data_IF_013396111534
#
_entry.id   IF_013396111534
#
_cell.length_a   1.000
_cell.length_b   1.000
_cell.length_c   1.000
_cell.angle_alpha   90.00
_cell.angle_beta   90.00
_cell.angle_gamma   90.00
#
_symmetry.space_group_name_H-M   'P 1'
#
loop_
_entity.id
_entity.type
_entity.pdbx_description
1 polymer ?
#
# COMPACT_ATOMS: atom_id res chain seq x y z
N UNK A 1 -57.51 -17.50 75.04
CA UNK A 1 -58.45 -18.91 75.12
C UNK A 1 -57.82 -19.65 75.41
N UNK A 2 -56.95 -20.29 75.81
CA UNK A 2 -56.26 -22.02 75.67
C UNK A 2 -55.49 -21.92 74.92
N UNK A 3 -54.83 -23.13 75.10
CA UNK A 3 -53.65 -23.81 75.94
C UNK A 3 -52.48 -24.64 75.23
N UNK A 4 -51.55 -24.41 75.70
CA UNK A 4 -50.20 -26.02 75.60
C UNK A 4 -50.36 -26.30 74.40
N UNK A 5 -48.39 -26.84 74.33
CA UNK A 5 -47.20 -26.54 74.96
C UNK A 5 -46.67 -27.91 74.61
N UNK A 6 -45.85 -27.82 73.75
CA UNK A 6 -44.57 -28.60 73.21
C UNK A 6 -44.05 -29.74 72.71
N UNK A 7 -43.46 -30.59 72.62
CA UNK A 7 -42.71 -30.58 71.05
C UNK A 7 -42.38 -32.44 71.07
N UNK A 8 -41.13 -32.50 69.91
CA UNK A 8 -41.18 -33.59 69.14
C UNK A 8 -39.58 -33.51 68.22
N UNK A 9 -38.93 -33.69 68.18
CA UNK A 9 -37.89 -33.82 67.82
C UNK A 9 -37.13 -35.56 67.70
N UNK A 10 -36.56 -35.91 66.25
CA UNK A 10 -35.78 -36.57 66.03
C UNK A 10 -35.87 -38.04 64.97
N UNK A 11 -34.96 -38.31 64.12
CA UNK A 11 -35.07 -39.38 63.51
C UNK A 11 -34.54 -39.47 62.19
N UNK A 12 -33.57 -39.19 61.98
CA UNK A 12 -32.74 -39.73 60.76
C UNK A 12 -33.19 -40.95 60.06
N UNK A 13 -32.98 -41.51 58.73
CA UNK A 13 -32.20 -42.94 58.42
C UNK A 13 -33.42 -43.16 57.47
N UNK A 14 -32.89 -42.91 55.90
CA UNK A 14 -33.04 -44.23 54.81
C UNK A 14 -34.16 -43.88 53.77
N UNK A 15 -33.98 -43.75 52.72
CA UNK A 15 -33.70 -44.38 51.55
C UNK A 15 -33.84 -44.00 50.20
N UNK A 16 -32.85 -44.39 49.21
CA UNK A 16 -32.28 -44.57 47.88
C UNK A 16 -33.96 -44.52 47.13
N UNK A 17 -33.13 -43.18 45.84
CA UNK A 17 -33.22 -43.69 44.68
C UNK A 17 -33.03 -42.67 43.87
N UNK A 18 -32.01 -42.90 42.66
CA UNK A 18 -31.76 -41.60 41.73
C UNK A 18 -33.07 -40.98 41.20
N UNK A 19 -33.03 -39.80 40.30
CA UNK A 19 -32.88 -39.43 38.67
C UNK A 19 -32.36 -37.86 38.74
N UNK A 20 -31.46 -37.79 38.03
CA UNK A 20 -31.28 -37.07 36.71
C UNK A 20 -31.07 -35.57 36.97
N UNK A 21 -29.93 -34.91 36.86
CA UNK A 21 -29.28 -33.73 35.72
C UNK A 21 -30.10 -32.73 35.42
N UNK A 22 -29.40 -31.55 35.84
CA UNK A 22 -29.48 -30.50 35.37
C UNK A 22 -28.36 -29.02 35.75
N UNK A 23 -27.29 -29.38 35.90
CA UNK A 23 -26.06 -28.44 36.14
C UNK A 23 -26.36 -27.58 35.12
N UNK A 24 -27.62 -26.68 34.52
CA UNK A 24 -26.29 -25.79 33.66
C UNK A 24 -25.53 -24.75 34.02
N UNK A 25 -24.40 -25.26 33.87
CA UNK A 25 -23.12 -24.28 34.43
C UNK A 25 -23.03 -23.24 33.31
N UNK A 26 -23.54 -21.70 33.67
CA UNK A 26 -23.67 -20.84 32.85
C UNK A 26 -21.57 -20.89 32.63
N UNK A 27 -21.21 -21.46 31.95
CA UNK A 27 -20.08 -20.63 31.58
C UNK A 27 -20.26 -19.69 30.62
N UNK A 28 -19.92 -18.02 31.35
CA UNK A 28 -19.26 -17.08 30.56
C UNK A 28 -17.90 -17.61 29.50
N UNK A 29 -18.22 -18.04 28.60
CA UNK A 29 -17.58 -17.86 27.61
C UNK A 29 -17.00 -16.09 27.28
N UNK A 30 -16.27 -15.65 28.18
CA UNK A 30 -15.80 -14.88 27.93
C UNK A 30 -15.14 -14.75 26.56
N UNK A 31 -14.93 -14.08 25.35
CA UNK A 31 -14.79 -14.28 24.04
C UNK A 31 -13.79 -13.35 23.93
N UNK A 32 -12.64 -13.90 24.41
CA UNK A 32 -11.29 -13.41 24.20
C UNK A 32 -11.46 -12.82 22.67
N UNK A 33 -11.69 -11.50 22.05
CA UNK A 33 -11.81 -11.85 20.61
C UNK A 33 -9.94 -11.40 20.87
N UNK A 34 -9.45 -11.99 20.07
CA UNK A 34 -8.15 -12.00 19.53
C UNK A 34 -8.00 -10.96 18.58
N UNK A 35 -8.19 -9.70 18.85
CA UNK A 35 -7.83 -8.66 17.33
C UNK A 35 -6.71 -9.23 17.00
N UNK A 36 -7.32 -9.98 15.25
CA UNK A 36 -5.68 -9.83 14.98
C UNK A 36 -4.65 -9.07 14.98
N UNK A 37 -3.07 -9.52 15.25
CA UNK A 37 -1.99 -8.74 16.01
C UNK A 37 -1.75 -8.09 14.60
N UNK A 38 -2.17 -6.72 14.95
CA UNK A 38 -1.29 -5.79 13.65
C UNK A 38 -0.32 -6.28 12.96
N UNK A 39 0.94 -6.41 13.71
CA UNK A 39 1.95 -7.24 13.00
C UNK A 39 1.68 -8.19 11.73
N UNK A 40 0.60 -9.16 11.72
CA UNK A 40 0.19 -9.95 10.87
C UNK A 40 -0.35 -9.36 9.54
N UNK A 41 -1.11 -8.45 9.92
CA UNK A 41 -1.31 -7.65 8.82
C UNK A 41 -0.43 -6.58 7.87
N UNK A 42 0.35 -5.82 8.53
CA UNK A 42 1.51 -5.31 8.07
C UNK A 42 2.77 -6.31 7.62
N UNK A 43 3.01 -7.45 8.34
CA UNK A 43 3.93 -8.39 7.42
C UNK A 43 3.13 -9.21 6.02
N UNK A 44 1.73 -9.43 5.88
CA UNK A 44 0.93 -10.12 4.84
C UNK A 44 0.80 -8.33 3.46
N UNK A 45 0.70 -6.99 4.32
CA UNK A 45 0.90 -6.15 3.43
C UNK A 45 2.59 -6.22 2.22
N UNK A 46 3.30 -6.48 2.87
CA UNK A 46 4.73 -5.75 2.65
C UNK A 46 4.77 -7.23 1.74
N UNK A 47 4.26 -8.44 2.45
CA UNK A 47 4.45 -9.58 0.93
C UNK A 47 3.90 -9.53 -0.21
N UNK A 48 2.41 -8.91 -0.08
CA UNK A 48 1.66 -8.28 -1.01
C UNK A 48 2.32 -7.89 -2.21
N UNK A 49 3.08 -6.45 -1.38
CA UNK A 49 4.12 -5.57 -2.51
C UNK A 49 5.14 -6.37 -3.07
N UNK A 50 5.82 -7.07 -2.65
CA UNK A 50 6.75 -7.94 -3.13
C UNK A 50 6.04 -8.88 -4.08
N UNK A 51 5.24 -9.59 -4.01
CA UNK A 51 4.66 -10.18 -5.09
C UNK A 51 4.27 -9.47 -6.23
N UNK A 52 3.65 -8.40 -5.49
CA UNK A 52 3.25 -7.42 -6.93
C UNK A 52 4.33 -7.01 -7.78
N UNK A 53 5.81 -6.02 -6.94
CA UNK A 53 6.89 -6.10 -7.49
C UNK A 53 7.68 -7.36 -8.91
N UNK A 54 7.29 -8.37 -7.96
CA UNK A 54 7.86 -9.21 -9.11
C UNK A 54 6.74 -10.06 -10.47
N UNK A 55 5.93 -9.73 -9.89
CA UNK A 55 4.69 -9.75 -11.34
C UNK A 55 5.40 -8.65 -12.33
N UNK A 56 5.21 -7.26 -11.85
CA UNK A 56 5.54 -6.31 -12.67
C UNK A 56 6.85 -6.44 -13.09
N UNK A 57 8.11 -7.10 -12.42
CA UNK A 57 9.43 -7.32 -13.45
C UNK A 57 9.28 -8.55 -14.19
N UNK A 58 8.12 -9.33 -14.02
CA UNK A 58 8.16 -10.91 -15.09
C UNK A 58 7.40 -9.87 -16.18
N UNK A 59 6.22 -9.43 -16.04
CA UNK A 59 5.67 -8.25 -17.22
C UNK A 59 6.75 -7.59 -18.04
N UNK A 60 7.84 -7.09 -17.46
CA UNK A 60 9.04 -6.32 -18.06
C UNK A 60 9.36 -6.85 -18.89
N UNK A 61 9.98 -7.92 -18.49
CA UNK A 61 11.41 -9.65 -19.13
C UNK A 61 10.34 -10.01 -20.49
N UNK A 62 8.75 -10.52 -19.86
CA UNK A 62 7.67 -10.79 -21.18
C UNK A 62 7.26 -9.72 -22.58
N UNK A 63 7.30 -8.44 -22.11
CA UNK A 63 7.19 -7.53 -23.02
C UNK A 63 8.30 -7.03 -23.81
N UNK A 64 9.11 -7.40 -23.23
CA UNK A 64 10.49 -7.16 -23.76
C UNK A 64 11.66 -8.63 -24.92
N UNK A 65 10.30 -9.70 -24.28
CA UNK A 65 11.21 -11.24 -24.82
C UNK A 65 11.33 -11.34 -26.39
N UNK A 66 10.59 -9.87 -27.60
CA UNK A 66 11.57 -10.28 -28.85
C UNK A 66 13.17 -9.32 -28.77
N UNK A 67 13.11 -8.10 -28.16
CA UNK A 67 14.38 -7.78 -27.87
C UNK A 67 15.66 -8.63 -27.07
N UNK A 68 15.01 -9.49 -26.09
CA UNK A 68 16.12 -10.31 -25.42
C UNK A 68 15.85 -11.10 -26.42
N UNK A 69 15.65 -12.09 -27.17
CA UNK A 69 15.98 -12.99 -28.37
C UNK A 69 16.32 -12.76 -29.54
N UNK A 70 16.75 -11.13 -29.43
CA UNK A 70 17.55 -10.29 -30.86
C UNK A 70 19.26 -10.75 -31.05
N UNK A 71 19.28 -11.43 -31.61
CA UNK A 71 20.81 -12.49 -31.71
C UNK A 71 21.87 -11.01 -31.91
N UNK A 72 20.96 -9.62 -32.78
CA UNK A 72 21.75 -8.98 -33.38
C UNK A 72 22.20 -7.92 -32.43
N UNK A 73 21.87 -7.82 -31.18
CA UNK A 73 21.58 -6.90 -29.86
C UNK A 73 22.60 -7.47 -28.59
N UNK A 74 23.99 -6.86 -28.80
CA UNK A 74 24.41 -7.42 -27.13
C UNK A 74 24.15 -6.74 -26.37
N UNK A 75 24.60 -5.81 -25.96
CA UNK A 75 23.65 -5.27 -24.12
C UNK A 75 22.35 -4.85 -24.73
N UNK A 76 21.39 -5.17 -23.93
CA UNK A 76 20.02 -5.40 -24.24
C UNK A 76 19.53 -3.91 -23.69
N UNK A 77 20.60 -2.87 -22.45
CA UNK A 77 20.25 -2.21 -21.91
C UNK A 77 18.91 -1.94 -20.94
N UNK A 78 18.09 -3.14 -20.55
CA UNK A 78 17.53 -3.95 -19.39
C UNK A 78 18.03 -3.80 -18.43
N UNK A 79 19.62 -4.44 -17.72
CA UNK A 79 20.08 -4.17 -16.37
C UNK A 79 20.43 -2.75 -16.11
N UNK A 80 21.40 -1.85 -16.43
CA UNK A 80 21.34 -0.58 -16.43
C UNK A 80 20.30 -0.26 -16.04
N UNK A 81 18.75 -0.14 -16.56
CA UNK A 81 18.05 1.19 -15.79
C UNK A 81 17.06 0.17 -14.92
N UNK A 82 17.39 -0.94 -14.81
CA UNK A 82 16.77 -1.77 -13.71
C UNK A 82 18.00 -1.13 -12.34
N UNK A 83 19.17 -1.21 -12.47
CA UNK A 83 20.40 -0.97 -11.61
C UNK A 83 19.72 0.51 -11.28
N UNK A 84 19.89 1.43 -12.43
CA UNK A 84 19.80 2.65 -11.72
C UNK A 84 18.86 2.97 -11.19
N UNK A 85 17.69 2.38 -11.08
CA UNK A 85 16.43 2.71 -10.16
C UNK A 85 16.70 1.78 -8.73
N UNK A 86 16.71 0.64 -8.96
CA UNK A 86 17.36 -0.01 -7.46
C UNK A 86 18.57 1.30 -6.71
N UNK A 87 19.76 1.54 -7.53
CA UNK A 87 20.49 2.43 -6.86
C UNK A 87 20.00 4.18 -6.45
N UNK A 88 18.88 4.29 -7.22
CA UNK A 88 18.15 5.85 -6.96
C UNK A 88 17.36 5.42 -5.53
N UNK A 89 16.91 4.60 -5.60
CA UNK A 89 16.00 4.07 -4.51
C UNK A 89 16.64 3.76 -3.54
N UNK A 90 18.38 3.27 -2.79
CA UNK A 90 19.22 2.89 -2.08
C UNK A 90 19.71 4.21 -1.48
N UNK A 91 20.47 5.08 -2.39
CA UNK A 91 20.66 6.38 -2.11
C UNK A 91 19.81 7.20 -1.47
N UNK A 92 18.52 7.29 -1.89
CA UNK A 92 17.67 7.94 -1.46
C UNK A 92 16.96 7.72 0.34
N UNK A 93 17.13 6.40 0.22
CA UNK A 93 17.05 5.38 2.00
C UNK A 93 17.86 5.56 2.77
N UNK A 94 19.25 5.61 1.97
CA UNK A 94 20.83 5.77 2.70
C UNK A 94 20.83 7.55 3.51
N UNK A 95 20.45 8.43 2.42
CA UNK A 95 20.49 9.94 3.00
C UNK A 95 19.52 10.28 3.87
N UNK A 96 18.64 9.47 3.55
CA UNK A 96 17.28 9.90 4.99
C UNK A 96 17.45 8.83 6.06
N UNK A 97 18.57 8.27 6.63
CA UNK A 97 18.29 7.20 7.22
C UNK A 97 18.34 7.82 9.00
N UNK A 98 18.48 9.32 8.79
CA UNK A 98 18.90 10.20 10.42
C UNK A 98 17.59 10.67 10.50
N UNK A 99 16.50 10.73 9.56
CA UNK A 99 15.16 11.32 9.37
C UNK A 99 14.21 10.25 10.06
N UNK A 100 14.54 9.44 9.48
CA UNK A 100 13.68 8.17 9.49
C UNK A 100 13.53 7.42 10.68
N UNK A 101 14.81 7.39 11.75
CA UNK A 101 15.45 6.81 12.58
C UNK A 101 15.68 7.78 13.55
N UNK A 102 14.81 9.29 13.35
CA UNK A 102 15.15 10.02 14.41
C UNK A 102 13.58 9.57 15.71
N UNK A 103 14.49 9.08 16.88
CA UNK A 103 13.56 8.97 18.20
C UNK A 103 13.10 10.19 18.36
N UNK A 104 11.39 9.91 19.74
CA UNK A 104 11.27 11.38 19.86
C UNK A 104 10.31 12.34 18.97
N UNK A 105 10.02 12.32 17.50
CA UNK A 105 9.69 13.19 16.59
C UNK A 105 8.77 12.08 16.23
N UNK A 106 7.52 12.91 15.92
CA UNK A 106 6.17 12.24 15.41
C UNK A 106 6.16 12.40 13.87
N UNK A 107 6.15 13.64 13.90
CA UNK A 107 6.23 13.60 12.36
C UNK A 107 7.45 14.10 11.51
N UNK A 108 8.28 13.13 10.75
CA UNK A 108 9.59 13.21 10.43
C UNK A 108 10.06 13.88 8.84
N UNK A 109 8.58 14.17 8.26
CA UNK A 109 8.38 14.39 6.69
C UNK A 109 9.19 14.27 5.46
N UNK A 110 9.63 12.78 6.36
CA UNK A 110 10.08 11.71 4.90
C UNK A 110 8.62 10.81 4.60
N UNK A 111 7.53 11.74 3.67
CA UNK A 111 6.40 11.14 3.32
C UNK A 111 6.32 10.38 1.94
N UNK A 112 5.60 9.76 1.37
CA UNK A 112 5.51 8.59 -0.09
C UNK A 112 6.07 9.98 -1.29
N UNK A 113 5.42 10.99 -1.42
CA UNK A 113 5.84 12.12 -2.61
C UNK A 113 7.03 12.82 -1.92
N UNK A 114 7.38 12.82 -0.96
CA UNK A 114 9.32 13.27 -0.92
C UNK A 114 9.80 12.35 -1.46
N UNK A 115 9.97 10.79 -1.15
CA UNK A 115 10.28 9.86 -1.86
C UNK A 115 10.31 9.42 -2.60
N UNK A 116 8.65 9.71 -3.27
CA UNK A 116 8.40 9.78 -4.98
C UNK A 116 9.48 10.83 -5.92
N UNK A 117 9.74 12.00 -5.33
CA UNK A 117 9.85 13.13 -6.20
C UNK A 117 11.90 12.60 -6.11
N UNK A 118 12.29 11.97 -4.87
CA UNK A 118 14.01 12.17 -4.56
C UNK A 118 14.74 11.18 -5.17
N UNK A 119 13.71 9.78 -5.11
CA UNK A 119 14.17 8.92 -6.36
C UNK A 119 14.19 9.10 -7.98
N UNK A 120 12.51 10.11 -8.25
CA UNK A 120 12.49 10.50 -9.66
C UNK A 120 13.93 11.77 -10.06
N UNK A 121 14.44 12.16 -9.26
CA UNK A 121 15.47 13.30 -9.38
C UNK A 121 16.53 12.30 -9.31
N UNK A 122 16.83 11.16 -8.52
CA UNK A 122 18.09 10.57 -8.91
C UNK A 122 17.96 9.21 -9.60
N UNK A 123 16.92 9.01 -10.02
CA UNK A 123 16.94 7.69 -11.30
C UNK A 123 17.42 8.71 -12.40
N UNK A 124 16.46 9.79 -12.70
CA UNK A 124 17.11 10.66 -13.82
C UNK A 124 18.46 10.97 -13.81
N UNK A 125 18.99 11.22 -12.43
CA UNK A 125 20.83 11.50 -12.88
C UNK A 125 21.39 10.29 -13.33
N UNK A 126 20.63 8.72 -12.26
CA UNK A 126 21.74 7.45 -12.77
C UNK A 126 21.56 7.23 -13.81
N UNK A 127 20.25 7.78 -14.69
CA UNK A 127 19.70 6.95 -16.37
C UNK A 127 20.24 8.00 -16.98
N UNK A 128 21.27 8.79 -16.63
CA UNK A 128 22.20 9.95 -17.74
C UNK A 128 21.17 10.60 -18.51
N UNK A 129 19.51 10.61 -17.90
CA UNK A 129 18.89 11.42 -19.09
C UNK A 129 18.04 10.54 -19.73
N UNK A 130 18.44 9.32 -20.43
CA UNK A 130 17.66 8.33 -20.72
C UNK A 130 16.07 8.21 -20.66
N UNK A 131 15.98 7.71 -18.94
CA UNK A 131 14.74 7.23 -18.39
C UNK A 131 14.90 8.47 -17.54
N UNK A 132 13.00 8.73 -17.33
CA UNK A 132 12.85 9.52 -16.40
C UNK A 132 11.69 9.25 -15.06
N UNK A 133 11.39 9.54 -14.32
CA UNK A 133 10.26 8.98 -13.67
C UNK A 133 10.16 10.36 -13.05
N UNK A 134 8.75 10.41 -13.12
CA UNK A 134 7.97 11.44 -11.94
C UNK A 134 6.70 11.25 -11.57
N UNK A 135 6.44 11.57 -10.13
CA UNK A 135 4.74 11.53 -9.83
C UNK A 135 4.29 12.47 -9.99
N UNK A 136 2.96 12.79 -10.45
CA UNK A 136 2.04 14.24 -10.54
C UNK A 136 0.88 13.82 -10.40
N UNK A 137 0.17 15.36 -10.29
CA UNK A 137 -1.07 15.45 -10.22
C UNK A 137 -1.80 16.34 -11.44
N UNK A 138 -3.09 16.62 -11.00
CA UNK A 138 -3.76 17.82 -11.68
C UNK A 138 -3.58 18.90 -11.21
N UNK A 139 -3.05 20.10 -11.65
CA UNK A 139 -2.68 21.21 -11.57
C UNK A 139 -3.47 22.22 -9.79
N UNK A 140 -4.70 21.30 -9.92
CA UNK A 140 -5.73 21.82 -8.67
C UNK A 140 -5.17 21.02 -7.31
N UNK A 141 -4.62 19.80 -7.28
CA UNK A 141 -4.31 18.73 -6.74
C UNK A 141 -2.73 18.91 -6.05
N UNK A 142 -2.17 19.26 -6.84
CA UNK A 142 -0.46 19.45 -6.81
C UNK A 142 -0.04 20.74 -6.11
N UNK A 143 0.45 19.83 -5.15
CA UNK A 143 1.06 20.90 -3.97
C UNK A 143 2.36 21.50 -4.08
N UNK A 144 3.18 20.14 -4.54
CA UNK A 144 4.67 21.04 -4.42
C UNK A 144 4.83 21.03 -6.20
N UNK A 145 5.54 22.63 -6.15
CA UNK A 145 5.72 22.61 -8.16
C UNK A 145 6.80 22.10 -9.08
N UNK A 146 7.63 21.41 -8.07
CA UNK A 146 8.24 20.42 -8.53
C UNK A 146 7.43 19.00 -9.51
N UNK A 147 6.50 18.90 -8.68
CA UNK A 147 5.77 17.98 -9.19
C UNK A 147 4.50 17.94 -10.35
N UNK A 148 4.58 19.52 -10.55
CA UNK A 148 3.72 19.98 -11.71
C UNK A 148 3.99 19.70 -13.05
N UNK A 149 2.37 19.14 -13.60
CA UNK A 149 2.16 18.59 -14.34
C UNK A 149 3.18 19.28 -16.00
N UNK A 150 3.96 18.75 -16.92
CA UNK A 150 3.69 19.52 -18.08
C UNK A 150 2.26 19.92 -18.87
N UNK A 151 2.68 20.24 -20.17
CA UNK A 151 1.66 20.45 -20.93
C UNK A 151 0.96 19.03 -21.60
N UNK A 152 1.41 18.52 -21.56
CA UNK A 152 1.31 17.11 -22.11
C UNK A 152 0.47 16.18 -21.36
N UNK A 153 1.18 16.16 -19.87
CA UNK A 153 1.14 15.34 -18.70
C UNK A 153 -0.77 15.97 -18.41
N UNK A 154 -0.54 17.02 -18.18
CA UNK A 154 -1.96 18.01 -17.64
C UNK A 154 -2.98 17.71 -18.55
N UNK A 155 -2.81 17.31 -19.95
CA UNK A 155 -3.45 17.00 -21.08
C UNK A 155 -4.40 16.27 -21.38
N UNK A 156 -3.45 14.91 -20.74
CA UNK A 156 -3.40 13.58 -20.46
C UNK A 156 -4.41 13.17 -19.31
N UNK A 157 -3.98 13.82 -18.44
CA UNK A 157 -4.56 13.76 -17.05
C UNK A 157 -6.09 13.98 -17.29
N UNK A 158 -6.93 15.55 -17.63
CA UNK A 158 -7.83 16.02 -18.23
C UNK A 158 -8.46 14.96 -19.23
N UNK A 159 -7.94 14.81 -20.09
CA UNK A 159 -8.94 14.14 -20.91
C UNK A 159 -9.00 13.07 -21.32
N UNK A 160 -7.74 12.26 -20.30
CA UNK A 160 -8.41 10.29 -20.39
C UNK A 160 -8.32 10.38 -18.78
N UNK A 161 -7.40 10.13 -18.04
CA UNK A 161 -7.23 9.63 -16.90
C UNK A 161 -8.19 10.16 -16.18
N UNK A 162 -8.76 11.12 -15.91
CA UNK A 162 -9.83 11.51 -15.25
C UNK A 162 -11.29 11.35 -15.60
N UNK A 163 -11.44 11.42 -16.87
CA UNK A 163 -12.55 10.76 -17.71
C UNK A 163 -13.15 9.57 -17.35
N UNK A 164 -14.20 9.32 -16.36
CA UNK A 164 -15.58 8.51 -16.07
C UNK A 164 -15.17 6.84 -17.34
N UNK A 165 -15.26 7.14 -18.79
CA UNK A 165 -15.11 6.65 -19.85
C UNK A 165 -13.67 5.92 -20.31
N UNK A 166 -12.71 6.48 -19.07
CA UNK A 166 -11.52 5.58 -19.66
C UNK A 166 -10.93 4.92 -18.23
N UNK A 167 -11.07 3.31 -18.58
CA UNK A 167 -11.19 2.35 -18.12
C UNK A 167 -9.97 2.74 -16.47
N UNK A 168 -10.59 2.21 -15.95
CA UNK A 168 -9.93 2.43 -14.17
C UNK A 168 -8.48 1.41 -14.06
N UNK A 169 -7.28 2.33 -13.91
CA UNK A 169 -6.26 1.99 -13.93
C UNK A 169 -5.78 1.41 -15.18
N UNK A 170 -5.72 1.68 -16.04
CA UNK A 170 -5.87 1.78 -17.69
C UNK A 170 -4.31 2.59 -17.96
N UNK A 171 -3.32 2.69 -17.97
CA UNK A 171 -2.17 3.53 -18.63
C UNK A 171 -2.76 4.01 -20.10
N UNK A 172 -2.14 5.42 -19.95
CA UNK A 172 -2.07 5.81 -21.79
C UNK A 172 -0.13 6.17 -22.02
N UNK A 173 -0.35 5.69 -23.22
CA UNK A 173 1.05 6.09 -23.96
C UNK A 173 1.34 6.17 -24.82
N UNK A 174 2.77 6.65 -25.58
CA UNK A 174 2.60 7.54 -26.83
C UNK A 174 4.27 7.31 -27.30
N UNK A 175 4.60 8.19 -28.39
CA UNK A 175 5.66 8.52 -28.76
C UNK A 175 5.43 9.79 -29.30
N UNK A 176 5.30 10.79 -28.51
CA UNK A 176 5.96 12.23 -28.41
C UNK A 176 7.29 13.23 -27.54
N UNK A 177 7.38 14.39 -28.01
CA UNK A 177 8.33 15.62 -27.47
C UNK A 177 8.16 15.35 -25.49
N UNK A 178 9.93 14.85 -25.36
CA UNK A 178 9.69 15.39 -23.86
C UNK A 178 11.34 16.18 -23.89
N UNK A 179 10.87 17.36 -23.63
CA UNK A 179 12.14 18.43 -23.57
C UNK A 179 12.83 18.60 -24.70
N UNK A 180 12.87 18.83 -26.17
CA UNK A 180 13.13 19.10 -26.90
C UNK A 180 12.82 17.41 -27.89
N UNK A 181 13.33 16.48 -26.97
CA UNK A 181 13.61 15.02 -27.81
C UNK A 181 12.44 14.11 -28.07
N UNK A 182 12.23 13.55 -28.84
CA UNK A 182 11.48 11.95 -29.19
C UNK A 182 11.47 11.32 -28.15
N UNK A 183 10.31 10.88 -27.19
CA UNK A 183 10.69 9.84 -26.15
C UNK A 183 8.96 9.03 -26.25
N UNK A 184 9.40 7.97 -25.86
CA UNK A 184 8.10 7.21 -25.28
C UNK A 184 7.33 7.30 -23.84
N UNK A 185 6.60 8.42 -24.06
CA UNK A 185 5.88 8.43 -22.70
C UNK A 185 4.98 7.80 -22.27
N UNK A 186 4.94 7.31 -20.57
CA UNK A 186 3.79 6.47 -20.07
C UNK A 186 3.20 7.01 -19.35
N UNK A 187 1.76 7.31 -18.93
CA UNK A 187 1.50 7.83 -17.71
C UNK A 187 0.52 7.09 -16.99
N UNK A 188 0.33 6.55 -15.83
CA UNK A 188 -0.25 5.39 -15.28
C UNK A 188 -1.00 5.97 -13.83
N UNK A 189 -2.79 5.33 -14.15
CA UNK A 189 -2.95 6.48 -13.22
C UNK A 189 -2.89 5.95 -11.88
N UNK A 190 -2.70 6.75 -10.90
CA UNK A 190 -2.22 6.64 -9.47
C UNK A 190 -3.77 6.84 -8.48
N UNK A 191 -4.48 6.03 -7.90
CA UNK A 191 -5.73 6.58 -7.07
C UNK A 191 -5.07 6.41 -5.42
N UNK A 192 -5.78 7.15 -4.94
CA UNK A 192 -5.98 7.35 -3.43
C UNK A 192 -6.15 6.03 -3.05
N UNK A 193 -5.30 5.10 -2.29
CA UNK A 193 -5.72 3.92 -1.25
C UNK A 193 -6.52 4.16 0.16
N UNK A 194 -6.85 3.58 0.81
CA UNK A 194 -7.26 4.11 2.48
C UNK A 194 -6.07 4.89 3.12
N UNK A 195 -4.98 4.40 3.12
CA UNK A 195 -3.37 4.97 4.03
C UNK A 195 -3.63 6.23 3.46
N UNK A 196 -3.77 6.45 2.04
CA UNK A 196 -3.60 7.95 1.69
C UNK A 196 -4.50 9.17 1.97
N UNK A 197 -5.41 8.68 2.60
CA UNK A 197 -6.61 9.72 2.86
C UNK A 197 -6.52 9.69 4.51
N UNK A 198 -5.51 9.66 4.90
CA UNK A 198 -5.13 9.64 6.59
C UNK A 198 -4.64 11.42 6.11
N UNK A 199 -3.92 11.65 5.16
CA UNK A 199 -2.89 12.80 4.92
C UNK A 199 -3.93 13.62 4.03
N UNK A 200 -4.17 12.93 3.11
CA UNK A 200 -5.18 14.11 1.95
C UNK A 200 -7.18 13.67 2.27
N UNK A 201 -7.13 13.43 2.99
CA UNK A 201 -8.48 13.77 3.18
C UNK A 201 -9.40 12.66 2.34
N UNK A 202 -11.33 13.46 2.57
CA UNK A 202 -12.42 12.06 1.96
C UNK A 202 -12.40 13.11 0.27
N UNK A 203 -12.34 12.28 -0.92
CA UNK A 203 -13.22 11.11 -0.74
C UNK A 203 -12.10 10.22 -1.59
N UNK A 204 -12.46 8.77 -0.94
CA UNK A 204 -11.42 7.71 -1.63
C UNK A 204 -12.18 7.50 -2.96
N UNK A 205 -10.99 7.57 -3.87
CA UNK A 205 -10.84 6.65 -5.12
C UNK A 205 -10.70 7.62 -6.60
N UNK A 206 -10.80 9.35 -5.49
CA UNK A 206 -9.84 10.30 -6.53
C UNK A 206 -8.56 9.99 -7.17
N UNK A 207 -7.95 10.77 -7.86
CA UNK A 207 -6.53 10.63 -8.56
C UNK A 207 -5.81 11.62 -7.71
N UNK A 208 -4.37 11.52 -7.10
CA UNK A 208 -3.72 13.26 -7.05
C UNK A 208 -3.61 13.72 -8.17
#
# INVERSE_FOLDING_TARGET
MASKGLPGSGGWMGRLVNALIGLVLMGIAASVSVAATEPAAEDAAIAQSLAEMLRDARAIISNNQSKINDPEIGDKGLTAKLGAMMAAIGEVMDANQSTINAKGIGFKAFIPAVFGRLVGESFARLASGEAELKVTAPPELVRNRKARPDVFEENIIKTKLVEPAWPRGQPYSEMTDAKGRPAYRVMVPEYYAASCLTCHGSPKGEMD
#
